data_IF_196407935865
#
_entry.id   IF_196407935865
#
_cell.length_a   1.000
_cell.length_b   1.000
_cell.length_c   1.000
_cell.angle_alpha   90.00
_cell.angle_beta   90.00
_cell.angle_gamma   90.00
#
_symmetry.space_group_name_H-M   'P 1'
#
loop_
_entity.id
_entity.type
_entity.pdbx_description
1 polymer ?
#
# COMPACT_ATOMS: atom_id res chain seq x y z
N UNK A 1 16.83 -14.36 11.58
CA UNK A 1 15.43 -14.12 11.17
C UNK A 1 15.25 -13.48 10.01
N UNK A 2 14.52 -13.92 8.52
CA UNK A 2 14.35 -12.86 7.96
C UNK A 2 13.33 -12.45 8.34
N UNK A 3 12.99 -10.62 8.80
CA UNK A 3 11.58 -9.79 8.58
C UNK A 3 10.96 -9.84 7.41
N UNK A 4 9.76 -9.26 7.98
CA UNK A 4 8.63 -8.92 6.47
C UNK A 4 9.27 -7.89 6.28
N UNK A 5 9.00 -7.62 5.13
CA UNK A 5 8.44 -6.22 4.29
C UNK A 5 7.76 -5.59 4.20
N UNK A 6 7.97 -4.15 3.98
CA UNK A 6 6.70 -3.58 3.79
C UNK A 6 6.57 -3.01 2.41
N UNK A 7 5.11 -3.25 2.33
CA UNK A 7 4.33 -2.61 0.68
C UNK A 7 3.30 -1.43 0.58
N UNK A 8 3.27 -0.71 0.03
CA UNK A 8 1.80 -0.33 -0.40
C UNK A 8 1.64 -0.68 -1.65
N UNK A 9 0.27 -1.30 -1.64
CA UNK A 9 0.05 -1.33 -3.00
C UNK A 9 -1.34 -0.19 -3.34
N UNK A 10 -1.81 -0.10 -4.60
CA UNK A 10 -2.90 0.79 -5.00
C UNK A 10 -3.79 -0.06 -6.22
N UNK A 11 -4.95 0.37 -5.86
CA UNK A 11 -5.89 0.10 -6.85
C UNK A 11 -6.60 0.87 -8.20
N UNK A 12 -5.95 -0.01 -9.12
CA UNK A 12 -6.64 1.28 -10.60
C UNK A 12 -8.03 1.71 -10.81
N UNK A 13 -8.80 2.00 -10.06
CA UNK A 13 -10.18 2.15 -10.23
C UNK A 13 -10.61 3.19 -9.19
N UNK A 14 -9.83 2.92 -8.00
CA UNK A 14 -10.57 3.88 -6.59
C UNK A 14 -9.14 4.65 -6.58
N UNK A 15 -7.92 4.06 -6.04
CA UNK A 15 -6.72 4.73 -6.31
C UNK A 15 -6.84 4.18 -4.92
N UNK A 16 -7.58 3.50 -4.21
CA UNK A 16 -7.21 2.98 -2.67
C UNK A 16 -5.95 2.42 -2.57
N UNK A 17 -5.35 2.74 -1.82
CA UNK A 17 -4.14 1.94 -0.91
C UNK A 17 -4.40 1.02 -0.21
N UNK A 18 -3.41 0.19 -0.29
CA UNK A 18 -3.76 -1.34 1.14
C UNK A 18 -2.00 -1.12 1.71
N UNK A 19 -2.48 -0.60 2.97
CA UNK A 19 -0.80 -1.15 3.61
C UNK A 19 -0.60 -2.39 4.11
N UNK A 20 0.35 -3.11 3.99
CA UNK A 20 0.66 -4.72 4.15
C UNK A 20 2.15 -5.07 4.48
N UNK A 21 2.01 -5.46 5.06
CA UNK A 21 3.85 -6.81 5.47
C UNK A 21 3.86 -7.89 4.69
N UNK A 22 4.56 -8.87 4.55
CA UNK A 22 4.92 -9.94 4.32
C UNK A 22 6.76 -10.27 3.76
N UNK A 23 6.91 -11.35 4.11
CA UNK A 23 8.50 -12.41 3.34
C UNK A 23 8.30 -12.46 1.99
N UNK A 24 7.20 -12.59 1.91
CA UNK A 24 7.22 -11.99 -0.48
C UNK A 24 5.76 -11.43 -1.08
N UNK A 25 6.25 -10.55 -1.02
CA UNK A 25 5.15 -9.00 -1.66
C UNK A 25 5.05 -9.73 -2.69
N UNK A 26 5.75 -10.45 -3.95
CA UNK A 26 5.19 -10.67 -4.90
C UNK A 26 4.24 -11.86 -5.24
N UNK A 27 4.65 -12.92 -4.09
CA UNK A 27 3.49 -13.79 -3.68
C UNK A 27 2.02 -13.17 -3.39
N UNK A 28 2.14 -12.24 -2.47
CA UNK A 28 1.02 -11.84 -1.45
C UNK A 28 0.25 -10.77 -2.43
N UNK A 29 0.67 -10.09 -3.50
CA UNK A 29 0.46 -9.56 -4.74
C UNK A 29 -0.65 -10.32 -5.76
N UNK A 30 -0.15 -11.38 -6.02
CA UNK A 30 -0.64 -12.48 -6.84
C UNK A 30 -2.30 -12.66 -6.02
N UNK A 31 -1.93 -13.52 -4.87
CA UNK A 31 -3.13 -13.56 -4.11
C UNK A 31 -4.38 -12.89 -3.78
N UNK A 32 -4.14 -11.68 -3.62
CA UNK A 32 -4.85 -10.34 -3.44
C UNK A 32 -5.39 -10.30 -4.52
N UNK A 33 -4.70 -10.34 -6.27
CA UNK A 33 -5.13 -10.05 -7.64
C UNK A 33 -6.09 -11.00 -7.42
N UNK A 34 -6.03 -12.25 -7.09
CA UNK A 34 -7.32 -13.17 -7.41
C UNK A 34 -8.35 -12.63 -6.65
N UNK A 35 -8.57 -12.22 -5.41
CA UNK A 35 -9.95 -11.32 -4.64
C UNK A 35 -10.21 -9.94 -5.30
N UNK A 36 -9.27 -9.25 -6.19
CA UNK A 36 -9.72 -8.11 -6.77
C UNK A 36 -9.89 -8.36 -8.31
N UNK A 37 -11.37 -7.45 -8.77
CA UNK A 37 -11.27 -7.60 -9.90
C UNK A 37 -10.59 -6.52 -10.57
N UNK A 38 -10.35 -5.51 -9.89
CA UNK A 38 -9.33 -4.20 -10.10
C UNK A 38 -7.58 -4.79 -10.19
N UNK A 39 -6.80 -3.92 -11.50
CA UNK A 39 -5.77 -3.58 -11.35
C UNK A 39 -4.89 -3.71 -9.76
N UNK A 40 -3.91 -4.55 -9.29
CA UNK A 40 -3.24 -3.91 -8.02
C UNK A 40 -1.89 -3.55 -8.38
N UNK A 41 -1.03 -2.75 -8.03
CA UNK A 41 0.38 -2.67 -7.97
C UNK A 41 1.28 -2.15 -6.57
N UNK A 42 2.01 -2.73 -6.58
CA UNK A 42 3.07 -2.20 -5.69
C UNK A 42 3.62 -0.67 -5.70
N UNK A 43 3.01 0.23 -5.50
CA UNK A 43 3.86 1.69 -5.42
C UNK A 43 4.58 1.95 -4.06
N UNK A 44 4.69 1.39 -3.40
CA UNK A 44 5.65 1.38 -2.10
C UNK A 44 6.38 -0.26 -1.86
N UNK A 45 7.66 -0.06 -1.86
CA UNK A 45 8.14 -1.47 -1.58
C UNK A 45 9.71 -1.03 -0.34
N UNK A 46 10.08 -1.14 1.09
CA UNK A 46 10.78 -1.28 1.91
C UNK A 46 10.89 -2.47 2.73
N UNK A 47 12.21 -2.81 1.65
CA UNK A 47 12.51 -4.13 2.81
C UNK A 47 12.79 -4.47 4.18
N UNK A 48 12.88 -5.39 4.93
CA UNK A 48 12.99 -5.52 6.17
C UNK A 48 12.08 -4.29 6.89
N UNK A 49 11.05 -3.54 6.58
CA UNK A 49 10.26 -2.61 7.27
C UNK A 49 8.78 -2.87 7.94
N UNK A 50 9.02 -4.27 7.48
CA UNK A 50 7.01 -4.87 8.07
C UNK A 50 7.21 -4.55 9.40
N UNK A 51 7.79 -4.32 10.36
CA UNK A 51 7.42 -3.77 11.40
C UNK A 51 6.40 -2.58 11.91
N UNK A 52 7.29 -1.74 11.00
CA UNK A 52 6.24 -0.38 10.61
C UNK A 52 4.68 -0.48 10.49
N UNK A 53 4.32 -1.41 9.71
CA UNK A 53 2.92 -1.47 8.99
C UNK A 53 1.80 -1.08 10.70
N UNK A 54 1.40 -1.58 11.48
CA UNK A 54 1.02 -0.77 12.54
C UNK A 54 1.47 0.25 13.32
N UNK A 55 1.93 1.02 12.91
CA UNK A 55 2.38 2.39 13.40
C UNK A 55 2.08 2.89 12.08
N UNK A 56 1.99 2.88 11.05
CA UNK A 56 1.50 3.75 9.83
C UNK A 56 -0.16 3.47 9.48
N UNK A 57 -0.71 2.16 9.85
CA UNK A 57 -2.04 2.42 10.46
C UNK A 57 -2.75 3.14 11.24
N UNK A 58 -1.86 3.00 12.31
CA UNK A 58 -2.64 4.11 12.84
C UNK A 58 -2.49 5.75 12.41
N UNK A 59 -1.36 5.90 11.80
CA UNK A 59 -1.27 7.05 11.00
C UNK A 59 -2.69 7.58 10.12
N UNK A 60 -2.56 6.49 9.95
CA UNK A 60 -3.74 6.54 8.48
C UNK A 60 -5.38 6.38 9.03
N UNK A 61 -5.26 6.15 10.43
CA UNK A 61 -6.60 5.40 11.07
C UNK A 61 -8.07 6.38 9.92
N UNK A 62 -7.65 7.77 10.29
CA UNK A 62 -8.55 8.40 10.25
C UNK A 62 -9.28 8.55 8.30
N UNK A 63 -8.26 7.96 7.81
CA UNK A 63 -7.89 7.29 6.05
C UNK A 63 -8.91 5.91 6.16
N UNK A 64 -8.81 5.03 6.79
CA UNK A 64 -9.16 4.06 6.67
C UNK A 64 -10.78 3.61 6.03
N UNK A 65 -10.91 2.79 5.02
CA UNK A 65 -12.28 2.94 4.42
C UNK A 65 -12.89 1.68 5.02
N UNK A 66 -12.25 1.21 6.27
CA UNK A 66 -13.49 0.17 6.96
C UNK A 66 -12.79 0.14 7.90
N UNK A 67 -13.24 0.13 9.48
CA UNK A 67 -13.05 0.30 10.47
C UNK A 67 -12.31 -1.39 10.74
N UNK A 68 -10.81 -1.17 10.63
CA UNK A 68 -10.01 -2.09 11.51
C UNK A 68 -9.55 -3.28 9.71
N UNK A 69 -9.95 -1.89 9.24
CA UNK A 69 -9.12 -2.80 7.66
C UNK A 69 -7.51 -2.15 7.62
N UNK A 70 -7.47 -2.72 6.15
CA UNK A 70 -5.61 -2.67 5.58
C UNK A 70 -6.05 -1.60 4.59
N UNK A 71 -6.96 -0.97 4.27
CA UNK A 71 -7.23 -0.09 3.07
C UNK A 71 -7.61 0.95 3.46
N UNK A 72 -7.07 1.83 2.83
CA UNK A 72 -7.31 3.49 3.08
C UNK A 72 -7.57 4.49 1.85
N UNK A 73 -7.60 5.38 1.89
CA UNK A 73 -8.12 6.30 0.63
C UNK A 73 -6.54 7.18 0.34
N UNK A 74 -6.35 7.17 -0.98
CA UNK A 74 -5.20 7.37 -1.90
C UNK A 74 -4.57 8.45 -0.41
N UNK A 75 -5.33 9.69 -0.38
CA UNK A 75 -4.48 10.65 0.90
C UNK A 75 -3.36 10.28 1.69
N UNK A 76 -4.13 8.75 2.07
CA UNK A 76 -3.36 8.51 3.33
C UNK A 76 -1.80 8.27 3.15
N UNK A 77 -1.38 8.51 2.00
CA UNK A 77 0.13 8.27 1.37
C UNK A 77 0.45 9.79 2.25
N UNK A 78 -0.41 10.98 2.23
CA UNK A 78 0.64 12.00 3.21
C UNK A 78 0.71 11.95 4.54
N UNK A 79 0.72 10.75 5.12
CA UNK A 79 0.68 10.39 6.96
C UNK A 79 1.98 9.64 6.57
N UNK A 80 2.36 9.47 5.33
CA UNK A 80 3.94 8.41 5.48
C UNK A 80 4.96 9.01 6.13
N UNK A 81 5.82 8.80 6.80
CA UNK A 81 7.07 8.72 7.08
C UNK A 81 7.81 9.34 6.25
N UNK A 82 8.76 10.48 6.28
CA UNK A 82 9.32 11.16 4.99
C UNK A 82 10.02 10.04 4.61
N UNK A 83 10.63 9.43 5.40
CA UNK A 83 11.74 8.13 4.68
C UNK A 83 11.19 6.89 3.78
N UNK A 84 9.77 6.87 4.04
CA UNK A 84 8.93 5.88 3.19
C UNK A 84 8.19 6.49 2.26
N UNK A 85 7.94 7.66 2.31
CA UNK A 85 7.70 8.63 1.39
C UNK A 85 8.26 9.00 0.21
N UNK A 86 9.87 9.10 0.81
CA UNK A 86 11.07 9.25 -0.41
C UNK A 86 11.34 7.83 -1.69
N UNK A 87 10.28 6.62 -1.06
CA UNK A 87 10.42 5.11 -1.65
C UNK A 87 9.03 5.22 -2.70
N UNK A 88 8.28 6.20 -3.04
CA UNK A 88 6.83 6.42 -3.60
C UNK A 88 7.55 7.24 -5.00
N UNK A 89 7.18 5.47 -5.99
CA UNK A 89 7.82 5.91 -7.16
C UNK A 89 6.42 7.16 -7.65
N UNK A 90 6.60 8.45 -7.37
CA UNK A 90 6.29 9.46 -7.54
C UNK A 90 5.91 9.49 -9.59
N UNK A 91 6.13 9.13 -10.14
CA UNK A 91 6.14 8.99 -11.43
C UNK A 91 5.41 8.22 -12.11
N UNK A 92 4.61 7.25 -11.27
CA UNK A 92 3.59 6.16 -11.28
C UNK A 92 1.95 6.66 -10.29
N UNK A 93 2.19 8.09 -9.66
CA UNK A 93 1.17 8.28 -8.86
C UNK A 93 -0.05 8.12 -9.63
N UNK A 94 -0.28 8.93 -10.93
CA UNK A 94 -1.41 8.83 -11.72
C UNK A 94 -2.08 7.67 -12.35
N UNK A 95 -1.21 6.47 -12.29
CA UNK A 95 -1.09 5.18 -13.44
C UNK A 95 -2.47 4.71 -13.37
N UNK A 96 -3.56 4.73 -11.91
CA UNK A 96 -4.66 4.33 -11.68
C UNK A 96 -6.07 5.74 -12.21
N UNK A 97 -5.12 6.80 -12.28
CA UNK A 97 -5.80 8.00 -13.28
C UNK A 97 -6.55 8.21 -14.23
N UNK A 98 -5.88 7.35 -15.20
CA UNK A 98 -6.21 7.09 -16.53
C UNK A 98 -7.31 7.13 -17.23
N UNK A 99 -7.98 8.23 -17.38
CA UNK A 99 -9.76 8.09 -17.87
C UNK A 99 -9.87 7.27 -19.27
N UNK A 100 -10.74 6.87 -18.68
CA UNK A 100 -11.27 6.04 -19.77
C UNK A 100 -11.85 7.27 -20.83
#
# INVERSE_FOLDING_TARGET
>A
MKQDDLYILQMAVTGQIKVGRSNDVTRRLSQLQTGCPHRLRVILYAQGQGYREKAIHRLMDYRQIRANGEWFTEEGLSELPPDLYGLLDLTQQDWWRVRS
#
